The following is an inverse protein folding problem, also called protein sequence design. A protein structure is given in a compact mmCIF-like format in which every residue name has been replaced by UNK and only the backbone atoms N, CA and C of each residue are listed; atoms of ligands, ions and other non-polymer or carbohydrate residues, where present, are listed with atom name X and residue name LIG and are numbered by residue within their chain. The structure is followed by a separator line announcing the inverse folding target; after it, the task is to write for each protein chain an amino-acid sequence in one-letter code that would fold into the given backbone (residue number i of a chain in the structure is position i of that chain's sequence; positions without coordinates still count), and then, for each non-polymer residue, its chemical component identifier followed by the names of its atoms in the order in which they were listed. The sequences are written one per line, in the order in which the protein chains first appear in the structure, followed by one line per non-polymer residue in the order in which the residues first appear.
data_IF_503085398937
#
_entry.id   IF_503085398937
#
_cell.length_a   1.000
_cell.length_b   1.000
_cell.length_c   1.000
_cell.angle_alpha   90.00
_cell.angle_beta   90.00
_cell.angle_gamma   90.00
#
_symmetry.space_group_name_H-M   'P 1'
#
loop_
_entity.id
_entity.type
_entity.pdbx_description
1 polymer ?
#
# COMPACT_ATOMS: atom_id res chain seq x y z
N UNK A 1 1.81 16.53 5.50
CA UNK A 1 2.49 15.73 5.22
C UNK A 1 2.75 16.99 3.92
N UNK A 2 2.33 18.23 2.93
CA UNK A 2 2.73 18.81 1.98
C UNK A 2 3.52 20.02 2.63
N UNK A 3 3.51 20.26 3.90
CA UNK A 3 4.70 21.46 3.89
C UNK A 3 5.79 21.24 3.58
N UNK A 4 6.61 19.98 3.55
CA UNK A 4 8.17 19.90 3.05
C UNK A 4 8.17 20.19 1.56
N UNK A 5 6.79 19.90 0.64
CA UNK A 5 7.12 20.28 -0.75
C UNK A 5 7.12 22.13 -0.94
N UNK A 6 5.91 22.68 0.03
CA UNK A 6 5.86 24.13 -0.13
C UNK A 6 7.28 24.51 0.39
N UNK A 7 7.78 23.44 1.34
CA UNK A 7 9.31 24.80 2.06
C UNK A 7 10.35 24.35 0.54
N UNK A 8 10.30 23.40 0.19
CA UNK A 8 10.94 23.32 -1.47
C UNK A 8 10.96 23.65 -1.88
N UNK A 9 9.34 24.60 -2.20
CA UNK A 9 9.44 25.87 -3.55
C UNK A 9 8.44 25.10 -4.47
N UNK A 10 8.00 23.98 -3.95
CA UNK A 10 6.45 23.71 -4.93
C UNK A 10 5.09 24.61 -5.31
N UNK A 11 4.81 24.99 -5.79
CA UNK A 11 3.62 25.61 -5.95
C UNK A 11 2.52 24.77 -5.88
N UNK A 12 1.31 24.92 -5.96
CA UNK A 12 -0.48 23.97 -6.04
C UNK A 12 -0.22 22.72 -5.30
N UNK A 13 0.62 22.48 -4.18
CA UNK A 13 0.84 21.11 -3.57
C UNK A 13 -0.32 20.58 -3.05
N UNK A 14 -0.61 19.25 -3.68
CA UNK A 14 -1.62 18.23 -3.23
C UNK A 14 -1.04 17.38 -2.23
N UNK A 15 -1.56 17.31 -1.04
CA UNK A 15 -1.15 16.06 -0.39
C UNK A 15 -2.32 15.38 0.05
N UNK A 16 -2.83 14.01 -0.46
CA UNK A 16 -4.03 13.19 0.17
C UNK A 16 -3.40 12.33 0.60
N UNK A 17 -4.34 11.45 1.66
CA UNK A 17 -4.32 10.28 2.48
C UNK A 17 -4.85 9.45 1.42
N UNK A 18 -4.48 8.27 0.57
CA UNK A 18 -5.05 7.38 0.15
C UNK A 18 -4.94 5.84 0.81
N UNK A 19 -4.90 6.45 1.74
CA UNK A 19 -4.77 4.56 2.72
C UNK A 19 -6.04 3.57 2.47
N UNK A 20 -7.12 4.08 2.52
CA UNK A 20 -8.23 3.75 2.05
C UNK A 20 -8.30 2.70 0.81
N UNK A 21 -7.86 3.29 -0.58
CA UNK A 21 -7.70 3.07 -1.54
C UNK A 21 -6.17 2.06 -1.70
N UNK A 22 -5.67 2.05 -0.76
CA UNK A 22 -4.27 1.35 -0.94
C UNK A 22 -4.91 -0.33 -0.01
N UNK A 23 -5.58 -0.07 0.86
CA UNK A 23 -5.96 -1.17 2.08
C UNK A 23 -7.12 -2.31 1.21
N UNK A 24 -8.27 -1.35 0.28
CA UNK A 24 -8.98 -2.18 -0.80
C UNK A 24 -8.30 -3.16 -1.92
N UNK A 25 -7.37 -2.14 -2.39
CA UNK A 25 -6.01 -2.61 -3.27
C UNK A 25 -5.89 -4.54 -2.47
N UNK A 26 -5.57 -4.17 -1.19
CA UNK A 26 -4.50 -4.88 -0.61
C UNK A 26 -5.65 -6.46 -0.05
N UNK A 27 -6.62 -5.99 0.12
CA UNK A 27 -7.75 -6.86 0.39
C UNK A 27 -8.14 -8.17 -0.68
N UNK A 28 -8.08 -7.21 -1.65
CA UNK A 28 -8.13 -7.51 -3.41
C UNK A 28 -7.17 -8.56 -3.95
N UNK A 29 -6.17 -8.43 -3.39
CA UNK A 29 -5.03 -9.26 -3.99
C UNK A 29 -4.76 -10.21 -2.46
N UNK A 30 -4.92 -10.18 -1.49
CA UNK A 30 -4.87 -11.23 -0.78
C UNK A 30 -5.90 -11.85 -1.08
N UNK A 31 -7.56 -11.92 -1.04
CA UNK A 31 -8.59 -12.57 -1.57
C UNK A 31 -8.39 -13.65 -2.94
N UNK A 32 -7.96 -12.68 -3.74
CA UNK A 32 -7.16 -13.53 -5.11
C UNK A 32 -6.06 -14.80 -5.00
N UNK A 33 -5.28 -14.47 -3.98
CA UNK A 33 -3.56 -15.15 -3.64
C UNK A 33 -4.39 -16.32 -2.79
N UNK A 34 -4.79 -16.25 -2.44
CA UNK A 34 -5.96 -17.25 -1.21
C UNK A 34 -6.62 -18.03 -1.96
N UNK A 35 -7.31 -17.79 -2.82
CA UNK A 35 -8.06 -18.56 -3.25
C UNK A 35 -7.44 -19.10 -5.03
N UNK A 36 -6.59 -19.04 -4.95
CA UNK A 36 -5.51 -19.60 -6.21
C UNK A 36 -4.36 -20.17 -5.17
N UNK A 37 -4.15 -20.53 -4.09
CA UNK A 37 -2.62 -20.26 -3.52
C UNK A 37 -2.07 -22.11 -3.91
N UNK A 38 -3.08 -22.68 -4.41
CA UNK A 38 -1.71 -24.08 -5.04
C UNK A 38 -1.23 -23.21 -6.61
N UNK A 39 -2.25 -22.89 -7.05
CA UNK A 39 -1.40 -22.32 -8.49
C UNK A 39 -0.13 -21.36 -8.26
N UNK A 40 -0.47 -20.63 -7.11
CA UNK A 40 0.78 -19.49 -6.54
C UNK A 40 2.03 -20.32 -6.16
N UNK A 41 1.91 -21.05 -5.46
CA UNK A 41 2.69 -22.15 -4.50
C UNK A 41 3.91 -22.96 -5.91
N UNK A 42 2.78 -23.11 -7.13
CA UNK A 42 3.08 -24.18 -8.05
C UNK A 42 4.38 -23.24 -8.89
N UNK A 43 3.83 -22.04 -8.85
CA UNK A 43 4.42 -20.98 -9.70
C UNK A 43 5.98 -19.90 -8.81
N UNK A 44 5.58 -20.32 -7.22
CA UNK A 44 6.87 -19.61 -6.79
C UNK A 44 7.14 -20.58 -5.68
N UNK A 45 6.68 -20.28 -4.34
CA UNK A 45 7.01 -21.91 -3.20
C UNK A 45 5.80 -21.19 -1.83
N UNK A 46 6.09 -22.43 -0.95
CA UNK A 46 5.05 -22.60 -0.26
C UNK A 46 5.20 -21.05 0.81
N UNK A 47 7.33 -20.80 0.99
CA UNK A 47 7.43 -19.55 1.30
C UNK A 47 7.15 -18.40 0.95
N UNK A 48 7.51 -18.07 -0.45
CA UNK A 48 7.02 -17.08 -0.99
C UNK A 48 5.34 -16.61 -0.61
N UNK A 49 4.70 -17.75 -0.59
CA UNK A 49 2.92 -17.54 -0.42
C UNK A 49 2.76 -16.99 0.92
N UNK A 50 3.39 -17.34 2.14
CA UNK A 50 3.58 -17.77 3.70
C UNK A 50 3.85 -15.78 3.44
N UNK A 51 5.42 -15.83 3.06
CA UNK A 51 5.39 -14.32 2.91
C UNK A 51 5.00 -13.24 2.60
N UNK A 52 3.60 -13.49 1.25
CA UNK A 52 3.25 -12.73 0.51
C UNK A 52 1.70 -12.21 1.93
N UNK A 53 0.76 -13.42 2.06
CA UNK A 53 -0.31 -13.46 2.86
C UNK A 53 0.11 -12.35 4.03
N UNK A 54 1.11 -13.18 5.04
CA UNK A 54 1.62 -12.42 6.41
C UNK A 54 1.91 -11.09 5.83
N UNK A 55 2.63 -10.80 5.14
CA UNK A 55 3.06 -9.64 4.38
C UNK A 55 2.08 -8.31 4.47
N UNK A 56 0.88 -8.78 3.98
CA UNK A 56 -0.08 -8.04 3.25
C UNK A 56 -1.27 -8.30 4.64
N UNK A 57 -1.26 -9.15 5.56
CA UNK A 57 -2.50 -9.42 6.63
C UNK A 57 -1.62 -8.35 7.75
N UNK A 58 -0.36 -8.42 7.50
CA UNK A 58 0.50 -6.98 8.65
C UNK A 58 0.26 -5.65 7.84
N UNK A 59 0.44 -5.36 6.61
CA UNK A 59 -0.08 -3.99 6.57
C UNK A 59 -1.67 -3.29 6.36
N UNK A 60 -2.51 -4.83 6.42
CA UNK A 60 -4.02 -4.39 6.41
C UNK A 60 -3.96 -3.49 8.15
N UNK A 61 -3.23 -4.02 9.45
CA UNK A 61 -2.92 -4.11 10.64
C UNK A 61 -2.34 -2.86 10.87
N UNK A 62 -1.56 -3.05 10.37
CA UNK A 62 -0.59 -1.41 10.23
C UNK A 62 -1.39 -0.07 9.99
N UNK A 63 -2.74 -0.70 8.96
CA UNK A 63 -3.57 0.61 8.09
C UNK A 63 -4.32 1.22 8.81
N UNK A 64 -5.28 -0.12 9.71
CA UNK A 64 -5.78 0.10 10.84
C UNK A 64 -5.36 0.70 11.96
N UNK A 65 -4.06 0.70 12.73
CA UNK A 65 -3.68 1.22 13.42
C UNK A 65 -3.56 2.61 13.15
N UNK A 66 -3.45 2.62 11.91
CA UNK A 66 -3.10 4.42 11.62
C UNK A 66 -1.38 4.90 11.29
N UNK A 67 -0.51 3.46 12.02
CA UNK A 67 1.27 3.28 11.75
C UNK A 67 1.56 3.73 9.91
N UNK A 68 0.62 2.93 9.30
CA UNK A 68 1.16 2.56 7.81
C UNK A 68 0.08 3.13 7.21
N UNK A 69 0.57 4.53 6.18
CA UNK A 69 -0.35 5.15 5.38
C UNK A 69 0.29 5.52 3.93
N UNK A 70 -0.72 5.72 3.12
CA UNK A 70 -0.48 5.72 1.85
C UNK A 70 -0.12 6.86 1.02
N UNK A 71 0.05 8.24 1.32
CA UNK A 71 0.44 9.28 0.79
C UNK A 71 0.32 9.81 -0.57
N UNK A 72 -0.38 9.85 -1.63
CA UNK A 72 -0.22 10.75 -2.77
C UNK A 72 -0.01 12.26 -2.49
N UNK A 73 1.38 12.44 -3.24
CA UNK A 73 1.84 14.11 -3.09
C UNK A 73 2.54 14.36 -4.88
N UNK A 74 1.66 15.93 -4.81
CA UNK A 74 2.41 16.20 -6.55
C UNK A 74 2.04 17.78 -5.79
N UNK A 75 2.47 18.69 -6.65
CA UNK A 75 3.36 19.91 -6.67
C UNK A 75 4.01 20.20 -8.10
N UNK A 76 4.07 21.59 -8.49
CA UNK A 76 4.87 22.49 -9.65
C UNK A 76 5.52 22.83 -9.32
N UNK A 77 6.77 23.35 -10.03
CA UNK A 77 7.84 24.05 -10.08
C UNK A 77 7.89 24.66 -10.90
N UNK A 78 7.73 26.45 -11.10
CA UNK A 78 7.48 27.01 -11.98
C UNK A 78 9.21 27.55 -12.27
#
# INVERSE_FOLDING_TARGET
YGGVLTAAGFADVVAEDRTEHFTNVLEAELARTVASRDEFIAQTSEKDYQDIVGGWESKLTRCADGDQKWGLFLGYKH
#
